data_IF_019334082859
#
_entry.id   IF_019334082859
#
_cell.length_a   1.000
_cell.length_b   1.000
_cell.length_c   1.000
_cell.angle_alpha   90.00
_cell.angle_beta   90.00
_cell.angle_gamma   90.00
#
_symmetry.space_group_name_H-M   'P 1'
#
loop_
_entity.id
_entity.type
_entity.pdbx_description
1 polymer ?
#
# COMPACT_ATOMS: atom_id res chain seq x y z
N UNK A 1 14.81 6.17 6.74
CA UNK A 1 15.58 4.92 7.33
C UNK A 1 15.01 4.28 8.49
N UNK A 2 13.45 3.21 8.07
CA UNK A 2 13.54 2.80 9.49
C UNK A 2 12.43 1.54 9.14
N UNK A 3 12.21 0.85 10.55
CA UNK A 3 11.56 -0.62 10.46
C UNK A 3 10.60 0.18 11.31
N UNK A 4 9.34 -0.16 10.98
CA UNK A 4 7.88 -0.18 11.88
C UNK A 4 6.97 -1.18 12.14
N UNK A 5 6.50 -1.20 13.08
CA UNK A 5 5.41 -2.21 12.68
C UNK A 5 3.77 -1.30 12.83
N UNK A 6 3.24 -1.81 11.65
CA UNK A 6 1.94 -1.11 10.94
C UNK A 6 0.80 -1.91 11.23
N UNK A 7 -0.13 -1.50 12.00
CA UNK A 7 -1.52 -1.82 12.45
C UNK A 7 -2.44 -1.34 11.51
N UNK A 8 -3.64 -1.53 10.42
CA UNK A 8 -3.88 -0.70 9.61
C UNK A 8 -5.37 -1.68 9.60
N UNK A 9 -6.23 -1.23 10.04
CA UNK A 9 -7.98 -1.78 9.39
C UNK A 9 -8.16 -0.98 8.03
N UNK A 10 -8.77 -1.92 7.09
CA UNK A 10 -9.32 -1.39 5.77
C UNK A 10 -10.63 -2.04 5.60
N UNK A 11 -11.42 -0.79 4.52
CA UNK A 11 -12.64 -1.06 4.33
C UNK A 11 -12.91 -0.32 2.95
N UNK A 12 -12.90 -1.67 1.71
CA UNK A 12 -13.52 -0.98 0.18
C UNK A 12 -14.89 -0.37 0.25
N UNK A 13 -15.08 1.03 -0.20
CA UNK A 13 -15.81 1.81 -0.56
C UNK A 13 -16.75 1.73 -1.66
N UNK A 14 -17.81 2.56 -1.73
CA UNK A 14 -18.22 2.95 -3.40
C UNK A 14 -17.71 4.05 -3.54
N UNK A 15 -17.93 4.67 -4.86
CA UNK A 15 -18.03 6.10 -4.93
C UNK A 15 -18.53 6.78 -4.28
N UNK A 16 -19.99 6.56 -4.36
CA UNK A 16 -20.89 7.13 -3.09
C UNK A 16 -20.20 7.58 -1.75
N UNK A 17 -20.02 6.37 -1.03
CA UNK A 17 -19.74 6.40 0.18
C UNK A 17 -18.31 7.14 0.24
N UNK A 18 -17.25 7.57 -0.53
CA UNK A 18 -16.23 7.87 -0.54
C UNK A 18 -16.17 9.56 -0.75
N UNK A 19 -17.17 9.72 -1.39
CA UNK A 19 -17.68 11.39 -1.33
C UNK A 19 -18.37 11.65 0.15
N UNK A 20 -18.64 10.92 0.06
CA UNK A 20 -19.48 10.81 1.70
C UNK A 20 -18.69 11.27 2.58
N UNK A 21 -17.83 10.21 2.88
CA UNK A 21 -16.19 10.61 3.62
C UNK A 21 -15.68 12.26 3.98
N UNK A 22 -15.14 12.50 2.44
CA UNK A 22 -14.87 13.79 1.55
C UNK A 22 -15.50 15.03 2.78
N UNK A 23 -17.19 14.71 2.35
CA UNK A 23 -17.91 15.74 2.61
C UNK A 23 -17.82 15.61 4.60
N UNK A 24 -18.31 14.63 5.22
CA UNK A 24 -18.27 14.35 6.86
C UNK A 24 -17.04 14.66 7.39
N UNK A 25 -15.98 14.50 6.46
CA UNK A 25 -14.52 15.21 7.12
C UNK A 25 -13.96 16.94 6.55
N UNK A 26 -15.06 17.29 5.89
CA UNK A 26 -14.63 18.66 5.02
C UNK A 26 -13.47 18.56 4.37
N UNK A 27 -13.04 17.59 3.13
CA UNK A 27 -11.69 17.48 2.59
C UNK A 27 -11.67 17.91 1.39
N UNK A 28 -10.80 19.14 1.01
CA UNK A 28 -10.81 19.55 0.25
C UNK A 28 -9.81 18.86 -1.51
N UNK A 29 -10.14 19.28 -2.64
CA UNK A 29 -9.25 18.93 -3.00
C UNK A 29 -7.34 19.20 -3.26
N UNK A 30 -7.30 20.44 -2.50
CA UNK A 30 -5.75 20.11 -1.82
C UNK A 30 -5.07 19.08 -0.90
N UNK A 31 -6.28 18.75 -0.44
CA UNK A 31 -5.63 17.39 0.56
C UNK A 31 -5.18 16.32 -0.16
N UNK A 32 -6.12 15.90 -1.36
CA UNK A 32 -5.68 14.40 -2.02
C UNK A 32 -3.74 14.69 -2.66
N UNK A 33 -3.36 13.84 -2.43
CA UNK A 33 -1.86 13.96 -2.97
C UNK A 33 -1.81 12.89 -3.73
N UNK A 34 -1.21 12.60 -5.20
CA UNK A 34 -1.04 12.13 -6.02
C UNK A 34 0.17 11.28 -5.47
N UNK A 35 -0.06 9.59 -5.47
CA UNK A 35 1.48 8.89 -5.41
C UNK A 35 1.09 7.24 -6.25
N UNK A 36 2.29 7.22 -6.93
CA UNK A 36 2.42 5.93 -7.63
C UNK A 36 3.53 4.91 -7.09
N UNK A 37 2.76 3.66 -6.49
CA UNK A 37 3.36 2.32 -6.49
C UNK A 37 3.87 1.75 -7.44
N UNK A 38 5.52 1.27 -7.74
CA UNK A 38 5.70 0.41 -8.69
C UNK A 38 6.35 -1.23 -7.95
N UNK A 39 5.71 -1.78 -8.37
CA UNK A 39 5.49 -2.99 -7.52
C UNK A 39 6.68 -4.40 -8.53
N UNK A 40 7.98 -4.77 -7.40
CA UNK A 40 8.28 -5.91 -8.03
C UNK A 40 8.10 -6.98 -7.48
N UNK A 41 8.47 -8.32 -8.20
CA UNK A 41 8.32 -9.22 -7.30
C UNK A 41 9.26 -10.19 -8.57
N UNK A 42 9.58 -11.61 -8.18
CA UNK A 42 9.73 -12.94 -9.33
C UNK A 42 9.08 -13.21 -10.23
N UNK A 43 9.55 -13.67 -10.96
CA UNK A 43 8.81 -14.28 -12.08
C UNK A 43 7.51 -15.44 -12.10
N UNK A 44 7.89 -16.14 -10.23
CA UNK A 44 6.92 -17.11 -10.16
C UNK A 44 6.96 -16.38 -8.61
N UNK A 45 6.47 -14.99 -8.50
CA UNK A 45 5.92 -14.18 -6.90
C UNK A 45 6.36 -14.98 -6.01
N UNK A 46 7.47 -15.13 -5.86
CA UNK A 46 7.71 -15.34 -4.51
C UNK A 46 7.76 -14.46 -3.03
N UNK A 47 7.89 -13.47 -3.64
CA UNK A 47 7.34 -12.41 -2.58
C UNK A 47 5.70 -12.31 -1.80
N UNK A 48 4.80 -12.57 -3.10
CA UNK A 48 3.64 -12.95 -2.71
C UNK A 48 3.67 -13.75 -1.96
N UNK A 49 4.26 -14.98 -2.21
CA UNK A 49 3.79 -16.48 -1.27
C UNK A 49 4.17 -16.51 -0.15
N UNK A 50 5.18 -15.21 0.17
CA UNK A 50 5.38 -15.54 1.51
C UNK A 50 4.40 -13.90 2.52
N UNK A 51 3.88 -13.96 1.36
CA UNK A 51 2.45 -12.76 1.82
C UNK A 51 3.21 -11.61 2.20
N UNK A 52 4.32 -11.28 1.34
CA UNK A 52 5.55 -10.10 1.37
C UNK A 52 4.96 -9.40 -0.38
N UNK A 53 5.50 -7.64 0.19
CA UNK A 53 5.37 -7.10 -0.69
C UNK A 53 6.24 -5.75 -0.47
N UNK A 54 7.40 -5.54 -2.24
CA UNK A 54 8.10 -4.70 -2.28
C UNK A 54 7.19 -3.66 -3.51
N UNK A 55 7.74 -2.76 -2.87
CA UNK A 55 7.20 -1.18 -3.91
C UNK A 55 8.62 -0.42 -3.86
N UNK A 56 8.49 0.28 -5.23
CA UNK A 56 9.23 1.67 -4.72
C UNK A 56 7.65 2.64 -5.07
N UNK A 57 7.72 3.26 -4.24
CA UNK A 57 6.52 4.48 -4.06
C UNK A 57 7.26 6.00 -4.53
N UNK A 58 6.62 6.35 -5.51
CA UNK A 58 6.53 7.36 -6.00
C UNK A 58 5.75 9.11 -5.12
N UNK A 59 6.16 9.87 -4.68
CA UNK A 59 5.21 11.09 -4.37
C UNK A 59 6.01 12.44 -4.68
N UNK A 60 5.59 12.93 -6.09
CA UNK A 60 6.37 14.52 -6.59
C UNK A 60 8.00 13.99 -6.96
N UNK A 61 8.99 14.24 -6.59
CA UNK A 61 10.30 14.14 -6.80
C UNK A 61 10.81 13.34 -5.67
N UNK A 62 10.34 13.09 -4.57
CA UNK A 62 10.38 11.66 -3.53
C UNK A 62 10.47 10.23 -4.06
N UNK A 63 11.70 9.11 -3.48
CA UNK A 63 11.10 7.87 -4.12
C UNK A 63 11.20 7.28 -3.03
N UNK A 64 10.80 6.15 -2.70
CA UNK A 64 10.94 5.32 -0.86
C UNK A 64 10.65 3.74 -1.54
N UNK A 65 12.22 2.96 -0.98
CA UNK A 65 11.55 1.69 -1.44
C UNK A 65 11.08 1.26 -0.28
N UNK A 66 9.76 0.24 -0.05
CA UNK A 66 9.35 -0.67 0.85
C UNK A 66 8.97 -1.55 0.90
N UNK A 67 9.90 -2.86 1.69
CA UNK A 67 9.60 -3.86 1.70
C UNK A 67 8.38 -3.87 3.26
N UNK A 68 6.80 -4.43 2.98
CA UNK A 68 6.23 -5.10 3.65
C UNK A 68 5.76 -6.40 3.96
N UNK A 69 6.09 -6.77 5.44
CA UNK A 69 6.21 -8.29 4.96
C UNK A 69 5.90 -8.84 6.68
N UNK A 70 4.92 -10.15 6.48
CA UNK A 70 4.28 -10.22 8.09
C UNK A 70 4.77 -10.14 9.07
N UNK A 71 4.77 -10.00 10.47
CA UNK A 71 4.48 -9.83 11.42
C UNK A 71 4.26 -10.78 12.82
N UNK A 72 4.43 -10.83 14.06
CA UNK A 72 3.47 -11.09 15.00
C UNK A 72 2.28 -10.32 15.40
N UNK A 73 2.49 -8.98 15.05
CA UNK A 73 1.04 -8.33 14.76
C UNK A 73 1.42 -7.18 13.82
N UNK A 74 0.30 -7.49 12.87
CA UNK A 74 0.39 -6.21 11.76
C UNK A 74 1.60 -6.61 10.89
N UNK A 75 1.88 -5.68 9.97
CA UNK A 75 3.15 -5.93 9.12
C UNK A 75 4.36 -4.82 9.19
N UNK A 76 5.61 -5.96 9.23
CA UNK A 76 6.55 -5.57 9.16
C UNK A 76 7.11 -4.65 8.16
N UNK A 77 7.21 -3.24 8.00
CA UNK A 77 7.77 -2.41 7.23
C UNK A 77 9.17 -1.78 7.57
N UNK A 78 9.86 -2.11 6.32
CA UNK A 78 11.32 -2.00 6.16
C UNK A 78 11.25 -0.43 5.00
N UNK A 79 11.95 0.53 5.27
CA UNK A 79 11.81 1.52 4.02
C UNK A 79 13.09 2.19 4.05
N UNK A 80 13.59 2.57 2.53
CA UNK A 80 14.67 2.87 1.96
C UNK A 80 14.53 4.18 0.97
N UNK A 81 14.84 5.33 1.59
CA UNK A 81 14.84 6.49 1.17
C UNK A 81 15.55 6.04 -0.22
N UNK A 82 15.37 6.34 -1.72
CA UNK A 82 16.18 6.42 -3.06
C UNK A 82 16.02 7.86 -3.62
N UNK A 83 17.87 8.02 -4.37
CA UNK A 83 18.16 9.11 -5.30
C UNK A 83 17.15 8.55 -6.09
N UNK A 84 16.67 9.66 -7.26
CA UNK A 84 15.97 9.38 -7.96
C UNK A 84 16.90 9.05 -9.44
N UNK A 85 17.95 8.82 -9.48
CA UNK A 85 18.78 8.33 -10.59
C UNK A 85 18.95 6.85 -9.84
N UNK A 86 18.84 6.52 -8.82
CA UNK A 86 18.72 4.78 -8.40
C UNK A 86 17.66 4.04 -8.13
N UNK A 87 16.50 5.18 -8.60
CA UNK A 87 14.98 4.55 -8.63
C UNK A 87 15.11 4.18 -10.04
N UNK A 88 15.32 5.04 -11.08
CA UNK A 88 15.67 4.20 -12.15
C UNK A 88 16.14 3.15 -12.69
N UNK A 89 17.03 3.03 -12.22
CA UNK A 89 17.86 2.27 -11.89
C UNK A 89 17.52 0.40 -11.61
N UNK A 90 16.78 0.71 -10.59
CA UNK A 90 15.83 -0.58 -9.79
C UNK A 90 14.48 -0.60 -10.66
N UNK A 91 14.06 -0.03 -11.05
CA UNK A 91 12.98 0.40 -11.88
C UNK A 91 13.19 -0.51 -12.83
N UNK A 92 13.97 0.03 -14.10
CA UNK A 92 14.93 -0.83 -15.34
C UNK A 92 15.31 -2.30 -15.25
N UNK A 93 16.00 -2.30 -14.13
CA UNK A 93 17.10 -3.72 -13.89
C UNK A 93 16.10 -4.39 -12.98
N UNK A 94 15.62 -4.11 -11.92
CA UNK A 94 14.55 -5.17 -11.16
C UNK A 94 16.05 -5.03 -9.91
N UNK A 95 17.28 -4.67 -9.99
CA UNK A 95 18.81 -5.12 -8.83
C UNK A 95 18.03 -3.73 -8.02
N UNK A 96 18.04 -4.47 -6.68
CA UNK A 96 17.82 -3.45 -5.37
C UNK A 96 19.15 -2.81 -4.84
N UNK A 97 19.10 -1.68 -4.96
CA UNK A 97 20.64 -0.91 -4.13
C UNK A 97 20.85 -1.36 -2.96
N UNK A 98 22.19 -1.91 -2.09
CA UNK A 98 22.74 -1.76 -0.99
C UNK A 98 21.81 -1.12 -0.15
N UNK A 99 21.48 -1.72 1.03
CA UNK A 99 20.24 -1.32 2.58
C UNK A 99 19.72 -2.09 3.21
N UNK A 100 18.78 -1.76 4.07
CA UNK A 100 18.01 -2.87 4.48
C UNK A 100 16.97 -3.56 3.68
N UNK A 101 16.58 -2.80 2.96
CA UNK A 101 15.32 -3.43 2.50
C UNK A 101 15.93 -4.87 1.62
N UNK A 102 17.26 -4.43 0.78
CA UNK A 102 17.75 -5.69 0.25
C UNK A 102 18.06 -6.43 0.83
N UNK A 103 18.51 -6.47 2.39
CA UNK A 103 18.79 -7.70 3.84
C UNK A 103 17.64 -7.76 3.83
N UNK A 104 16.38 -7.40 3.94
CA UNK A 104 15.56 -8.32 4.32
C UNK A 104 14.75 -8.73 2.74
N UNK A 105 15.08 -8.76 1.49
CA UNK A 105 14.45 -8.94 0.69
C UNK A 105 15.29 -9.83 0.82
N UNK A 106 16.94 -10.24 0.44
CA UNK A 106 17.61 -11.77 0.30
C UNK A 106 17.70 -12.18 1.52
N UNK A 107 16.74 -11.95 2.81
CA UNK A 107 16.57 -13.10 4.16
C UNK A 107 15.79 -13.40 3.66
N UNK A 108 14.68 -13.05 2.96
CA UNK A 108 12.89 -13.69 2.89
C UNK A 108 13.08 -14.48 1.62
N UNK A 109 13.73 -14.37 0.56
CA UNK A 109 13.62 -15.34 -0.71
C UNK A 109 14.90 -15.62 -1.06
N UNK A 110 14.90 -16.41 -1.63
CA UNK A 110 16.29 -17.05 -2.39
C UNK A 110 16.61 -16.67 -3.52
N UNK A 111 15.57 -16.29 -4.59
CA UNK A 111 15.60 -16.00 -5.72
C UNK A 111 15.46 -14.39 -5.77
N UNK A 112 15.80 -13.60 -5.04
CA UNK A 112 15.87 -11.91 -4.50
C UNK A 112 16.97 -11.49 -6.31
N UNK A 113 17.68 -12.10 -6.69
CA UNK A 113 18.21 -12.01 -8.04
C UNK A 113 17.48 -11.74 -8.94
N UNK A 114 16.16 -12.46 -9.32
CA UNK A 114 15.08 -12.43 -9.96
C UNK A 114 14.17 -11.58 -9.87
N UNK A 115 14.19 -10.86 -8.99
CA UNK A 115 13.23 -9.51 -9.15
C UNK A 115 13.29 -8.65 -10.46
N UNK A 116 11.92 -8.48 -10.75
CA UNK A 116 11.41 -7.82 -11.88
C UNK A 116 10.89 -6.47 -11.62
N UNK A 117 10.27 -5.77 -12.05
CA UNK A 117 9.32 -4.97 -12.16
C UNK A 117 8.02 -5.46 -12.81
N UNK A 118 6.88 -5.30 -12.11
CA UNK A 118 5.67 -5.87 -13.10
C UNK A 118 4.57 -5.07 -13.29
N UNK A 119 4.65 -3.96 -12.51
CA UNK A 119 3.43 -3.20 -12.68
C UNK A 119 3.81 -1.71 -11.70
N UNK A 120 2.68 -0.96 -11.86
CA UNK A 120 1.77 0.21 -11.01
C UNK A 120 0.82 0.19 -10.58
N UNK A 121 0.63 1.33 -9.49
CA UNK A 121 -0.75 0.81 -9.11
C UNK A 121 -0.46 3.30 -8.49
N UNK A 122 -1.66 3.63 -9.18
CA UNK A 122 -1.40 5.25 -9.29
C UNK A 122 -2.27 5.02 -8.07
N UNK A 123 -2.17 6.01 -6.63
CA UNK A 123 -3.24 6.59 -5.92
C UNK A 123 -3.38 7.86 -5.86
N UNK A 124 -4.74 8.34 -5.34
CA UNK A 124 -4.52 9.72 -5.30
C UNK A 124 -5.47 9.68 -3.58
N UNK A 125 -4.44 10.30 -2.30
CA UNK A 125 -4.76 9.81 -1.19
C UNK A 125 -5.03 11.15 -0.59
N UNK A 126 -5.59 10.74 0.45
CA UNK A 126 -5.95 12.14 1.34
C UNK A 126 -5.58 11.39 2.83
N UNK A 127 -5.12 11.90 4.13
CA UNK A 127 -4.60 11.28 5.07
C UNK A 127 -5.01 12.86 6.34
N UNK A 128 -5.76 12.25 7.38
CA UNK A 128 -6.42 13.28 8.36
C UNK A 128 -6.10 12.59 9.70
N UNK A 129 -6.13 13.10 10.92
CA UNK A 129 -5.63 12.83 12.04
C UNK A 129 -7.33 12.03 12.66
N UNK A 130 -7.24 10.90 13.55
CA UNK A 130 -8.71 10.48 13.56
C UNK A 130 -8.42 9.71 14.80
N UNK A 131 -9.05 10.41 16.14
CA UNK A 131 -8.69 9.68 17.54
C UNK A 131 -7.65 8.81 17.87
N UNK A 132 -6.33 9.85 17.50
CA UNK A 132 -5.03 8.97 17.86
C UNK A 132 -4.76 8.09 16.96
N UNK A 133 -5.26 8.00 15.92
CA UNK A 133 -4.74 6.83 14.54
C UNK A 133 -4.67 7.84 13.23
N UNK A 134 -4.28 7.70 12.05
CA UNK A 134 -4.31 7.97 11.00
C UNK A 134 -5.40 7.53 10.31
N UNK A 135 -6.35 8.32 9.58
CA UNK A 135 -7.67 8.04 8.63
C UNK A 135 -6.90 8.27 6.92
N UNK A 136 -7.36 7.18 6.34
CA UNK A 136 -6.34 7.43 4.63
C UNK A 136 -7.51 7.07 3.57
N UNK A 137 -7.76 8.07 3.35
CA UNK A 137 -8.87 7.96 2.16
C UNK A 137 -8.19 7.87 0.64
N UNK A 138 -8.56 6.41 -0.05
CA UNK A 138 -7.32 6.51 -1.32
C UNK A 138 -8.56 5.91 -2.28
N UNK A 139 -7.98 6.75 -4.03
CA UNK A 139 -8.99 6.36 -5.04
C UNK A 139 -7.43 5.85 -5.50
N UNK A 140 -7.50 4.95 -5.93
CA UNK A 140 -6.56 4.27 -6.92
C UNK A 140 -6.84 3.67 -8.06
N UNK A 141 -6.03 3.47 -9.27
CA UNK A 141 -6.18 3.26 -10.69
C UNK A 141 -4.91 2.60 -10.63
N UNK A 142 -5.47 1.54 -11.36
CA UNK A 142 -4.52 -0.06 -11.70
C UNK A 142 -5.38 -0.66 -13.05
N UNK A 143 -4.50 -1.10 -13.64
CA UNK A 143 -5.04 -2.00 -14.85
C UNK A 143 -6.34 -1.86 -15.43
N UNK A 144 -6.44 -0.75 -15.96
CA UNK A 144 -7.56 -0.01 -16.58
C UNK A 144 -8.90 -0.83 -15.38
N UNK A 145 -8.63 -0.66 -14.31
CA UNK A 145 -9.73 -0.84 -13.08
C UNK A 145 -9.25 0.75 -12.13
N UNK A 146 -10.36 1.13 -11.18
CA UNK A 146 -10.20 1.74 -10.25
C UNK A 146 -10.87 1.51 -8.61
N UNK A 147 -10.77 1.55 -8.28
CA UNK A 147 -11.19 1.17 -6.58
C UNK A 147 -11.03 2.18 -5.55
N UNK A 148 -11.78 2.48 -4.02
CA UNK A 148 -12.00 3.29 -3.50
C UNK A 148 -11.80 2.86 -1.97
N UNK A 149 -11.00 3.12 -1.36
CA UNK A 149 -10.98 2.41 0.38
C UNK A 149 -10.60 4.00 1.25
N UNK A 150 -11.07 3.14 2.57
CA UNK A 150 -10.50 3.76 3.82
C UNK A 150 -9.77 3.12 4.76
N UNK A 151 -8.56 3.43 4.98
CA UNK A 151 -7.77 2.81 5.84
C UNK A 151 -7.44 3.89 7.38
N UNK A 152 -7.26 3.04 8.07
CA UNK A 152 -6.97 3.50 9.48
C UNK A 152 -6.16 2.97 10.29
N UNK A 153 -4.77 3.71 10.09
CA UNK A 153 -3.56 3.16 10.98
C UNK A 153 -3.32 3.75 12.29
N UNK A 154 -3.18 3.09 13.44
CA UNK A 154 -3.10 2.95 14.64
C UNK A 154 -2.01 2.52 15.73
N UNK A 155 -1.68 2.61 16.43
CA UNK A 155 -1.05 2.21 17.32
C UNK A 155 -1.51 0.69 18.27
N UNK A 156 -2.53 1.24 18.81
CA UNK A 156 -3.44 0.15 19.38
C UNK A 156 -4.66 -0.21 18.52
N UNK A 157 -4.69 -1.53 18.45
CA UNK A 157 -5.39 -2.44 17.69
C UNK A 157 -6.77 -2.75 18.26
N UNK A 158 -7.16 -2.71 19.94
CA UNK A 158 -8.38 -2.97 20.06
C UNK A 158 -8.78 -1.96 20.62
N UNK A 159 -8.30 -0.67 20.53
CA UNK A 159 -8.78 1.05 20.27
C UNK A 159 -9.50 1.38 19.33
N UNK A 160 -8.77 1.10 18.07
CA UNK A 160 -8.37 1.16 16.46
C UNK A 160 -9.50 0.27 16.16
N UNK A 161 -9.86 -1.07 16.58
CA UNK A 161 -11.11 -1.18 15.90
C UNK A 161 -11.81 -0.94 16.16
N UNK A 162 -12.58 -0.57 17.35
CA UNK A 162 -13.53 0.14 18.23
C UNK A 162 -13.88 1.54 17.23
N UNK A 163 -13.13 2.36 17.09
CA UNK A 163 -13.36 3.86 16.46
C UNK A 163 -13.51 3.15 15.27
N UNK A 164 -12.46 2.73 14.34
CA UNK A 164 -12.93 2.28 12.87
C UNK A 164 -14.46 1.94 12.96
N UNK A 165 -14.87 0.79 13.70
CA UNK A 165 -16.25 0.11 13.29
C UNK A 165 -17.18 0.86 13.57
N UNK A 166 -17.06 2.12 14.78
CA UNK A 166 -18.00 3.05 15.00
C UNK A 166 -17.90 4.57 14.05
N UNK A 167 -16.96 4.44 13.72
CA UNK A 167 -16.85 5.84 12.19
C UNK A 167 -17.63 4.81 11.19
N UNK A 168 -17.63 3.58 10.66
CA UNK A 168 -18.26 2.79 9.91
C UNK A 168 -19.76 2.83 9.93
N UNK A 169 -20.30 2.66 11.29
CA UNK A 169 -21.73 2.85 11.69
C UNK A 169 -21.98 4.35 11.92
N UNK A 170 -21.40 4.85 11.85
CA UNK A 170 -22.57 6.33 11.71
C UNK A 170 -22.77 6.79 10.45
N UNK A 171 -21.33 6.18 9.59
CA UNK A 171 -21.92 6.75 8.21
C UNK A 171 -22.53 6.02 8.15
N UNK A 172 -23.01 4.31 7.83
CA UNK A 172 -23.88 3.75 7.34
C UNK A 172 -23.37 3.15 6.46
N UNK A 173 -21.91 2.99 6.35
CA UNK A 173 -20.89 1.83 6.01
C UNK A 173 -21.09 0.91 6.39
N UNK A 174 -21.37 -0.04 5.34
CA UNK A 174 -20.95 -1.86 5.56
C UNK A 174 -19.79 -2.12 5.91
N UNK A 175 -19.23 -2.96 7.28
CA UNK A 175 -17.58 -3.16 6.82
C UNK A 175 -17.93 -4.78 5.52
N UNK A 176 -16.90 -4.45 4.91
CA UNK A 176 -16.56 -5.16 3.89
C UNK A 176 -14.78 -6.04 3.91
N UNK A 177 -14.63 -7.55 4.00
CA UNK A 177 -13.54 -7.56 4.00
C UNK A 177 -12.84 -7.46 2.58
N UNK A 178 -11.69 -6.65 2.85
CA UNK A 178 -10.52 -5.96 1.84
C UNK A 178 -9.46 -6.51 2.19
N UNK A 179 -8.97 -7.03 1.05
CA UNK A 179 -7.57 -8.05 0.41
C UNK A 179 -6.57 -6.60 0.53
N UNK A 180 -5.63 -6.58 0.67
CA UNK A 180 -4.58 -5.25 0.11
C UNK A 180 -4.23 -5.23 -1.14
N UNK A 181 -4.09 -3.86 -1.60
CA UNK A 181 -3.93 -3.34 -3.11
C UNK A 181 -2.98 -4.20 -3.84
N UNK A 182 -2.24 -4.40 -3.35
CA UNK A 182 -1.21 -5.38 -3.81
C UNK A 182 -2.07 -7.04 -4.28
N UNK A 183 -2.65 -7.51 -3.35
CA UNK A 183 -3.34 -8.83 -3.82
C UNK A 183 -4.43 -8.49 -4.89
N UNK A 184 -4.78 -7.42 -4.63
CA UNK A 184 -5.79 -6.56 -5.72
C UNK A 184 -5.25 -6.89 -7.32
N UNK A 185 -4.05 -6.13 -6.73
CA UNK A 185 -3.39 -5.84 -7.95
C UNK A 185 -2.95 -7.37 -9.13
N UNK A 186 -2.25 -8.57 -8.29
CA UNK A 186 -1.54 -9.34 -8.72
C UNK A 186 -2.88 -10.05 -9.32
N UNK A 187 -3.99 -10.00 -8.95
CA UNK A 187 -5.82 -10.75 -8.76
C UNK A 187 -6.01 -10.27 -10.23
N UNK A 188 -5.63 -9.15 -10.83
CA UNK A 188 -5.80 -8.13 -12.41
C UNK A 188 -4.82 -8.88 -13.31
N UNK A 189 -3.75 -9.05 -12.66
CA UNK A 189 -2.50 -9.36 -13.34
C UNK A 189 -2.63 -10.27 -13.64
N UNK A 190 -3.20 -11.51 -12.93
CA UNK A 190 -3.20 -12.92 -13.56
C UNK A 190 -4.09 -13.50 -14.50
N UNK A 191 -5.48 -12.50 -14.45
CA UNK A 191 -6.15 -12.79 -15.22
C UNK A 191 -5.88 -12.52 -16.90
N UNK A 192 -5.50 -11.05 -17.15
CA UNK A 192 -4.47 -10.46 -18.05
C UNK A 192 -3.24 -12.07 -18.82
N UNK A 193 -2.66 -12.10 -17.93
CA UNK A 193 -1.60 -13.16 -18.16
C UNK A 193 -2.37 -14.23 -18.88
N UNK A 194 -3.84 -14.87 -18.13
CA UNK A 194 -4.45 -16.14 -18.96
C UNK A 194 -4.91 -15.92 -19.86
N UNK A 195 -5.78 -14.39 -20.28
CA UNK A 195 -5.97 -14.05 -21.73
C UNK A 195 -5.39 -14.30 -22.88
#
# INVERSE_FOLDING_TARGET
MSQNIEIEFKNMLTEDEFHLLIKHFNLEDTDFKKQVNHYFDTPSFSLKDYGAALRIREKGSKFEMTLKQPAFQGLLETNQDLASDVSREVLSTGTLPGGEVKNAVDSLIENAHELQYFGSLTTVRAELEYKGGLLVLDHSYYLNSEDYELEYEVTDEAEGSKAFSALLKVLNIPMRPTDNKIKRFYAKKYHQLQE
#
